data_IF_153234916074
#
_entry.id   IF_153234916074
#
_cell.length_a   1.000
_cell.length_b   1.000
_cell.length_c   1.000
_cell.angle_alpha   90.00
_cell.angle_beta   90.00
_cell.angle_gamma   90.00
#
_symmetry.space_group_name_H-M   'P 1'
#
loop_
_entity.id
_entity.type
_entity.pdbx_description
1 polymer ?
#
# COMPACT_ATOMS: atom_id res chain seq x y z
N UNK A 1 5.38 19.67 -20.30
CA UNK A 1 3.57 18.76 -20.32
C UNK A 1 4.13 17.96 -18.86
N UNK A 2 2.99 18.13 -17.65
CA UNK A 2 2.89 17.63 -16.71
C UNK A 2 3.07 16.40 -16.79
N UNK A 3 3.62 14.99 -16.24
CA UNK A 3 3.82 13.93 -16.47
C UNK A 3 2.60 13.36 -16.76
N UNK A 4 2.24 12.17 -17.05
CA UNK A 4 0.90 11.34 -16.83
C UNK A 4 0.29 10.87 -15.53
N UNK A 5 -0.46 11.77 -14.63
CA UNK A 5 -0.24 11.63 -13.56
C UNK A 5 -0.92 10.28 -13.40
N UNK A 6 -1.03 9.20 -12.22
CA UNK A 6 -1.75 8.26 -12.28
C UNK A 6 -2.21 7.96 -10.89
N UNK A 7 -3.36 7.80 -10.19
CA UNK A 7 -3.94 7.89 -9.00
C UNK A 7 -2.91 6.75 -8.24
N UNK A 8 -2.46 7.16 -7.56
CA UNK A 8 -1.92 6.16 -6.24
C UNK A 8 -2.45 6.08 -5.13
N UNK A 9 -2.85 4.58 -4.56
CA UNK A 9 -4.04 4.59 -3.36
C UNK A 9 -2.70 3.50 -2.53
N UNK A 10 -2.48 4.04 -1.61
CA UNK A 10 -2.04 3.28 -0.15
C UNK A 10 -2.88 2.88 0.67
N UNK A 11 -2.89 1.59 1.03
CA UNK A 11 -3.85 1.07 2.24
C UNK A 11 -3.05 0.30 2.86
N UNK A 12 -3.06 1.14 4.69
CA UNK A 12 -2.29 0.59 5.36
C UNK A 12 -2.86 -0.08 6.69
N UNK A 13 -2.12 -1.57 6.58
CA UNK A 13 -3.07 -2.73 7.04
C UNK A 13 -2.24 -3.08 8.46
N UNK A 14 -2.58 -3.35 9.30
CA UNK A 14 -2.43 -3.50 10.63
C UNK A 14 -2.92 -4.87 11.14
N UNK A 15 -1.95 -5.59 11.10
CA UNK A 15 -2.23 -7.37 11.97
C UNK A 15 -2.53 -7.07 13.22
N UNK A 16 -3.36 -7.82 13.42
CA UNK A 16 -3.77 -8.28 15.05
C UNK A 16 -2.90 -8.48 15.71
N UNK A 17 -2.70 -8.05 17.31
CA UNK A 17 -1.37 -8.27 17.97
C UNK A 17 -1.65 -10.31 17.85
N UNK A 18 -2.72 -10.63 18.17
CA UNK A 18 -2.75 -12.06 18.09
C UNK A 18 -1.78 -12.99 16.75
N UNK A 19 -1.82 -12.49 15.76
CA UNK A 19 -1.57 -12.94 15.01
C UNK A 19 0.44 -12.30 14.81
N UNK A 20 1.10 -13.69 14.46
CA UNK A 20 2.57 -13.66 13.92
C UNK A 20 2.84 -13.07 13.12
N UNK A 21 4.05 -12.49 12.63
CA UNK A 21 4.44 -11.89 11.46
C UNK A 21 4.17 -12.74 9.92
N UNK A 22 4.85 -14.11 10.40
CA UNK A 22 5.32 -15.12 9.61
C UNK A 22 4.10 -15.57 9.05
N UNK A 23 3.06 -15.98 10.34
CA UNK A 23 1.55 -15.97 10.02
C UNK A 23 1.02 -15.16 9.21
N UNK A 24 1.16 -13.86 9.49
CA UNK A 24 0.67 -13.20 8.70
C UNK A 24 1.16 -12.69 7.27
N UNK A 25 2.50 -12.75 6.82
CA UNK A 25 3.21 -12.85 5.56
C UNK A 25 2.15 -14.28 4.39
N UNK A 26 2.26 -15.17 5.40
CA UNK A 26 2.29 -16.55 4.66
C UNK A 26 0.32 -16.48 4.70
N UNK A 27 -0.63 -16.02 5.30
CA UNK A 27 -1.94 -15.82 4.55
C UNK A 27 -1.72 -14.91 3.86
N UNK A 28 -1.19 -13.58 3.71
CA UNK A 28 -1.34 -12.85 3.21
C UNK A 28 -0.89 -13.10 1.41
N UNK A 29 0.63 -13.28 1.20
CA UNK A 29 0.67 -14.12 0.18
C UNK A 29 -0.15 -15.21 -0.37
N UNK A 30 -0.52 -16.39 0.35
CA UNK A 30 -0.98 -17.47 0.21
C UNK A 30 -2.42 -17.70 -0.28
N UNK A 31 -3.26 -16.38 0.66
CA UNK A 31 -5.21 -16.07 0.84
C UNK A 31 -5.35 -15.06 0.21
N UNK A 32 -4.86 -13.84 0.57
CA UNK A 32 -5.51 -12.86 0.64
C UNK A 32 -5.15 -12.20 -0.70
N UNK A 33 -3.82 -12.33 -1.18
CA UNK A 33 -3.20 -11.62 -2.41
C UNK A 33 -3.74 -12.55 -3.94
N UNK A 34 -4.20 -13.62 -3.49
CA UNK A 34 -4.83 -14.33 -4.94
C UNK A 34 -6.40 -14.09 -5.08
N UNK A 35 -6.99 -13.59 -3.86
CA UNK A 35 -8.55 -13.05 -4.02
C UNK A 35 -8.80 -11.90 -4.30
N UNK A 36 -7.18 -11.13 -4.12
CA UNK A 36 -7.80 -9.35 -4.31
C UNK A 36 -7.15 -9.25 -5.65
N UNK A 37 -6.16 -10.20 -6.41
CA UNK A 37 -5.40 -9.68 -7.32
C UNK A 37 -6.74 -10.04 -8.77
N UNK A 38 -7.58 -11.10 -8.42
CA UNK A 38 -8.45 -11.05 -9.79
C UNK A 38 -9.49 -10.11 -9.31
N UNK A 39 -10.18 -9.02 -8.29
CA UNK A 39 -11.04 -7.89 -8.07
C UNK A 39 -10.10 -6.87 -9.14
N UNK A 40 -8.57 -6.28 -8.30
CA UNK A 40 -7.93 -5.34 -8.92
C UNK A 40 -7.49 -5.77 -10.57
N UNK A 41 -7.41 -7.19 -11.08
CA UNK A 41 -7.37 -7.25 -12.72
C UNK A 41 -8.74 -6.64 -13.19
N UNK A 42 -9.52 -7.31 -12.95
CA UNK A 42 -11.12 -6.72 -13.23
C UNK A 42 -11.17 -5.15 -13.72
N UNK A 43 -10.43 -4.14 -12.86
CA UNK A 43 -10.43 -3.01 -12.73
C UNK A 43 -9.38 -2.57 -13.37
N UNK A 44 -8.84 -3.04 -14.20
CA UNK A 44 -7.93 -2.05 -14.64
C UNK A 44 -6.86 -1.69 -14.11
N UNK A 45 -6.69 -1.65 -13.14
CA UNK A 45 -5.55 -1.16 -12.26
C UNK A 45 -3.99 -2.15 -12.78
N UNK A 46 -3.71 -0.63 -12.89
CA UNK A 46 -2.34 -0.55 -13.76
C UNK A 46 -1.05 -1.33 -13.00
N UNK A 47 -1.12 -1.18 -11.71
CA UNK A 47 0.34 -1.97 -11.00
C UNK A 47 -0.36 -2.04 -9.42
N UNK A 48 -0.21 -3.52 -9.04
CA UNK A 48 -0.65 -3.20 -7.70
C UNK A 48 0.72 -4.06 -6.75
N UNK A 49 0.98 -3.87 -6.00
CA UNK A 49 2.28 -3.58 -4.93
C UNK A 49 1.91 -4.47 -3.12
N UNK A 50 2.40 -4.62 -2.71
CA UNK A 50 2.36 -4.89 -1.27
C UNK A 50 3.63 -4.83 -0.45
N UNK A 51 3.95 -4.02 0.07
CA UNK A 51 4.91 -3.70 1.19
C UNK A 51 5.19 -4.38 2.59
N UNK A 52 5.43 -5.36 2.72
CA UNK A 52 5.82 -5.22 4.59
C UNK A 52 6.70 -4.96 4.81
N UNK A 53 6.31 -4.29 5.99
CA UNK A 53 6.97 -3.46 7.34
C UNK A 53 7.21 -4.21 8.78
N UNK A 54 7.82 -5.01 8.65
CA UNK A 54 7.60 -5.58 10.19
C UNK A 54 8.19 -5.25 10.95
N UNK A 55 8.43 -5.20 12.20
CA UNK A 55 8.70 -3.93 13.21
C UNK A 55 10.32 -4.19 13.02
N UNK A 56 11.22 -4.99 13.11
CA UNK A 56 12.87 -4.91 12.24
C UNK A 56 13.02 -4.02 12.02
N UNK A 57 12.30 -3.04 10.75
CA UNK A 57 12.86 -1.78 10.20
C UNK A 57 12.47 -0.98 11.19
N UNK A 58 11.76 -0.75 11.87
CA UNK A 58 11.29 0.70 12.63
C UNK A 58 12.18 0.29 13.72
N UNK A 59 12.96 -0.89 14.32
CA UNK A 59 13.56 -0.91 15.24
C UNK A 59 15.27 -0.89 15.01
N UNK A 60 15.72 -0.82 13.85
CA UNK A 60 17.06 -0.67 12.81
C UNK A 60 17.25 0.66 12.51
N UNK A 61 15.75 1.38 11.63
CA UNK A 61 16.27 2.52 11.07
C UNK A 61 15.74 3.91 12.01
N UNK A 62 14.55 3.52 13.22
CA UNK A 62 13.87 4.17 13.70
C UNK A 62 14.77 5.20 14.74
N UNK A 63 16.05 4.61 15.68
CA UNK A 63 16.85 5.59 15.93
C UNK A 63 17.99 6.59 15.38
N UNK A 64 18.35 6.37 14.00
CA UNK A 64 18.69 6.89 13.17
C UNK A 64 18.02 8.36 12.28
N UNK A 65 16.56 7.62 11.81
CA UNK A 65 15.83 8.36 11.85
C UNK A 65 15.18 9.78 13.19
N UNK A 66 15.43 9.20 13.84
CA UNK A 66 15.23 10.32 14.91
C UNK A 66 16.06 11.55 15.34
N UNK A 67 17.56 11.01 14.85
CA UNK A 67 18.93 11.72 14.93
C UNK A 67 18.84 12.79 13.90
N UNK A 68 18.28 12.24 12.78
CA UNK A 68 18.52 13.24 11.41
C UNK A 68 17.20 13.82 11.52
N UNK A 69 15.99 13.08 11.53
CA UNK A 69 14.75 14.35 11.75
C UNK A 69 13.82 13.99 12.72
N UNK A 70 13.91 14.42 13.96
CA UNK A 70 13.29 14.23 15.10
C UNK A 70 11.52 14.80 14.84
N UNK A 71 10.64 14.06 15.89
CA UNK A 71 9.48 13.78 15.96
C UNK A 71 8.84 12.87 14.48
N UNK A 72 9.97 12.86 13.59
CA UNK A 72 9.39 11.68 12.25
C UNK A 72 9.13 10.11 12.83
N UNK A 73 8.70 9.74 12.56
CA UNK A 73 8.16 8.25 12.93
C UNK A 73 8.22 7.21 11.23
N UNK A 74 8.64 5.94 11.44
CA UNK A 74 8.27 5.02 10.15
C UNK A 74 6.91 4.68 10.64
N UNK A 75 6.29 4.46 9.58
CA UNK A 75 4.60 3.57 9.47
C UNK A 75 4.57 2.80 10.48
N UNK A 76 3.53 2.64 11.20
CA UNK A 76 3.47 1.48 12.35
C UNK A 76 2.75 0.19 11.65
N UNK A 77 1.97 0.76 10.14
CA UNK A 77 1.30 -0.70 9.87
C UNK A 77 2.33 -1.50 9.38
N UNK A 78 1.48 -2.69 9.51
CA UNK A 78 2.62 -4.31 9.26
C UNK A 78 2.93 -4.92 7.73
N UNK A 79 1.70 -4.16 6.51
CA UNK A 79 1.79 -4.04 4.71
C UNK A 79 1.00 -3.35 4.72
N UNK A 80 1.56 -2.02 3.67
CA UNK A 80 1.21 -1.21 2.61
C UNK A 80 1.09 -1.54 1.33
N UNK A 81 -0.70 -1.79 1.19
CA UNK A 81 -0.87 -2.30 -0.19
C UNK A 81 -0.90 -1.14 -0.96
N UNK A 82 -0.65 -1.28 -1.91
CA UNK A 82 -0.45 0.17 -3.37
C UNK A 82 -0.68 0.10 -4.51
N UNK A 83 -2.01 0.23 -5.19
CA UNK A 83 -2.30 0.41 -6.71
C UNK A 83 -2.62 1.53 -7.17
N UNK A 84 -2.60 1.69 -8.10
CA UNK A 84 -2.42 2.58 -9.39
C UNK A 84 -3.77 2.55 -10.17
N UNK A 85 -4.52 3.35 -10.30
CA UNK A 85 -5.48 3.40 -11.20
C UNK A 85 -5.48 4.56 -12.25
N UNK A 86 -6.07 4.80 -12.74
CA UNK A 86 -6.26 6.15 -14.03
C UNK A 86 -6.65 7.24 -13.56
N UNK A 87 -8.10 7.00 -12.65
CA UNK A 87 -8.65 7.97 -12.39
C UNK A 87 -9.20 7.52 -11.37
N UNK A 88 -10.52 8.62 -10.52
CA UNK A 88 -10.70 8.40 -9.70
C UNK A 88 -12.17 7.57 -9.43
N UNK A 89 -12.55 7.77 -10.74
CA UNK A 89 -13.82 6.72 -10.95
C UNK A 89 -13.56 5.39 -11.53
N UNK A 90 -12.26 4.97 -11.76
CA UNK A 90 -11.65 3.65 -11.57
C UNK A 90 -11.53 2.99 -10.25
N UNK A 91 -11.17 4.18 -9.44
CA UNK A 91 -11.19 3.65 -8.05
C UNK A 91 -12.59 3.27 -7.37
N UNK A 92 -13.74 4.34 -7.95
CA UNK A 92 -14.87 4.13 -7.14
C UNK A 92 -15.40 3.07 -7.69
N UNK A 93 -15.07 2.24 -9.14
CA UNK A 93 -15.68 1.05 -9.51
C UNK A 93 -15.29 -0.13 -8.77
N UNK A 94 -14.19 -0.09 -8.54
CA UNK A 94 -13.51 -1.18 -7.65
C UNK A 94 -13.78 -1.24 -5.97
N UNK A 95 -14.28 -0.06 -5.52
CA UNK A 95 -14.57 -0.39 -4.26
C UNK A 95 -16.15 -0.40 -4.35
N UNK A 96 -16.96 -0.21 -5.07
CA UNK A 96 -17.83 -0.22 -5.38
C UNK A 96 -18.67 -1.54 -5.80
N UNK A 97 -17.52 -3.09 -6.24
CA UNK A 97 -17.40 -3.91 -6.94
C UNK A 97 -18.57 -4.73 -5.96
N UNK A 98 -19.96 -5.08 -6.02
CA UNK A 98 -19.88 -6.23 -5.43
C UNK A 98 -19.19 -7.38 -4.48
N UNK A 99 -18.52 -7.88 -5.16
CA UNK A 99 -17.34 -8.90 -4.89
C UNK A 99 -16.04 -8.41 -3.82
N UNK A 100 -16.19 -6.89 -4.14
CA UNK A 100 -15.22 -6.39 -3.20
C UNK A 100 -15.69 -6.94 -1.56
N UNK A 101 -16.52 -6.52 -0.80
CA UNK A 101 -16.85 -7.29 0.43
C UNK A 101 -16.29 -8.77 0.56
N UNK A 102 -16.37 -9.21 0.27
CA UNK A 102 -16.45 -10.76 0.19
C UNK A 102 -14.72 -11.44 -0.45
N UNK A 103 -13.98 -10.72 -1.30
CA UNK A 103 -12.64 -10.61 -1.73
C UNK A 103 -11.97 -10.07 -1.09
N UNK A 104 -12.23 -8.74 -0.20
CA UNK A 104 -10.79 -7.99 0.37
C UNK A 104 -11.86 -8.41 2.04
N UNK A 105 -12.68 -7.71 2.24
CA UNK A 105 -12.68 -7.60 3.94
C UNK A 105 -13.60 -8.88 4.22
N UNK A 106 -13.89 -9.57 4.01
CA UNK A 106 -14.27 -10.94 4.69
C UNK A 106 -13.21 -11.83 4.80
N UNK A 107 -12.10 -11.35 3.80
CA UNK A 107 -10.91 -11.93 3.93
C UNK A 107 -9.82 -11.65 4.80
N UNK A 108 -9.91 -10.55 5.22
CA UNK A 108 -9.37 -9.61 6.24
C UNK A 108 -9.42 -10.08 7.82
N UNK A 109 -10.34 -10.71 7.79
CA UNK A 109 -11.58 -11.07 9.00
C UNK A 109 -10.52 -12.06 9.87
N UNK A 110 -9.87 -11.86 11.15
CA UNK A 110 -9.06 -12.62 12.16
C UNK A 110 -7.68 -12.36 11.75
N UNK A 111 -7.25 -11.27 10.51
CA UNK A 111 -5.71 -11.12 10.39
C UNK A 111 -5.51 -9.31 10.44
N UNK A 112 -6.29 -8.50 10.17
CA UNK A 112 -6.16 -7.29 10.23
C UNK A 112 -7.03 -6.60 11.74
N UNK A 113 -6.81 -5.86 11.99
CA UNK A 113 -7.52 -4.90 12.84
C UNK A 113 -8.03 -3.40 12.45
N UNK A 114 -9.09 -3.72 11.56
CA UNK A 114 -10.10 -2.79 10.80
C UNK A 114 -10.23 -1.69 11.58
N UNK A 115 -10.11 -1.73 12.80
CA UNK A 115 -9.98 -0.37 13.36
C UNK A 115 -8.88 1.45 13.01
N UNK A 116 -8.14 0.29 12.67
CA UNK A 116 -6.86 1.12 12.37
C UNK A 116 -6.31 1.65 10.90
N UNK A 117 -7.09 0.61 9.79
CA UNK A 117 -7.21 1.10 8.81
C UNK A 117 -7.25 2.61 8.39
N UNK A 118 -5.88 2.86 7.51
CA UNK A 118 -6.17 3.95 6.84
C UNK A 118 -5.98 4.34 5.15
N UNK A 119 -6.10 5.12 4.80
CA UNK A 119 -6.17 4.70 3.24
C UNK A 119 -5.04 6.61 2.76
N UNK A 120 -4.36 6.65 1.87
CA UNK A 120 -3.92 7.76 1.18
C UNK A 120 -4.08 7.73 0.00
N UNK A 121 -4.31 9.13 -0.40
CA UNK A 121 -5.03 8.30 -2.11
C UNK A 121 -4.54 9.79 -2.83
N UNK A 122 -3.72 9.80 -3.62
CA UNK A 122 -3.12 11.23 -4.26
C UNK A 122 -2.63 10.82 -5.82
N UNK A 123 -2.31 11.58 -6.73
CA UNK A 123 -1.52 11.62 -7.76
C UNK A 123 0.08 11.74 -7.69
N UNK A 124 0.74 10.56 -7.95
CA UNK A 124 2.08 10.04 -8.00
C UNK A 124 2.82 10.99 -9.26
N UNK A 125 3.68 11.64 -8.70
CA UNK A 125 4.73 12.27 -9.86
C UNK A 125 5.72 11.70 -9.74
N UNK A 126 7.03 11.24 -10.91
CA UNK A 126 8.03 10.17 -10.50
C UNK A 126 9.34 11.66 -10.70
N UNK A 127 10.09 11.63 -9.69
CA UNK A 127 10.97 12.66 -10.09
C UNK A 127 12.15 12.25 -10.27
N UNK A 128 12.57 11.08 -10.15
CA UNK A 128 13.83 10.61 -10.49
C UNK A 128 13.39 8.76 -10.37
N UNK A 129 13.80 7.94 -11.46
CA UNK A 129 13.73 6.63 -11.65
C UNK A 129 14.63 6.10 -12.39
N UNK A 130 15.52 4.69 -12.29
CA UNK A 130 15.95 4.18 -13.23
C UNK A 130 17.45 4.77 -13.34
N UNK A 131 17.58 5.55 -12.73
CA UNK A 131 18.52 6.76 -12.31
C UNK A 131 19.16 7.69 -13.00
N UNK A 132 17.40 8.13 -13.93
CA UNK A 132 17.21 9.60 -14.60
C UNK A 132 16.60 10.43 -13.71
N UNK A 133 16.52 11.77 -13.76
CA UNK A 133 15.83 12.76 -13.62
C UNK A 133 14.85 12.98 -14.26
N UNK A 134 13.98 13.29 -13.54
CA UNK A 134 12.17 12.96 -14.27
C UNK A 134 11.33 14.25 -13.67
N UNK A 135 10.50 14.95 -14.84
CA UNK A 135 9.55 15.80 -14.50
C UNK A 135 10.06 17.07 -13.28
N UNK A 136 11.15 17.39 -13.27
CA UNK A 136 11.98 18.29 -12.43
C UNK A 136 12.75 19.77 -13.08
N UNK A 137 12.61 20.83 -12.44
CA UNK A 137 13.62 21.65 -13.28
C UNK A 137 14.99 21.29 -12.51
N UNK A 138 15.38 20.46 -11.58
CA UNK A 138 16.79 20.02 -11.75
C UNK A 138 17.50 19.83 -12.71
N UNK A 139 18.94 20.02 -12.66
CA UNK A 139 19.67 19.79 -13.91
C UNK A 139 20.40 18.84 -13.31
N UNK A 140 21.37 17.97 -14.29
CA UNK A 140 21.89 16.87 -13.56
C UNK A 140 23.51 17.27 -13.60
#
# INVERSE_FOLDING_TARGET
MASKEVLKVDVHHYKLSSVSDETFEKWFHEELTPKWIILVKKHNVLRYTATYTPPRFRNELGPQLDMVRPGWKISGSDVTLTYYVRDIDDLRALLGDPEYQKRGRESEEGFIDSTKGELHVGWETVYFEDGEIKNTVAEE
#
